data_IF_267532061572
#
_entry.id   IF_267532061572
#
_cell.length_a   1.000
_cell.length_b   1.000
_cell.length_c   1.000
_cell.angle_alpha   90.00
_cell.angle_beta   90.00
_cell.angle_gamma   90.00
#
_symmetry.space_group_name_H-M   'P 1'
#
loop_
_entity.id
_entity.type
_entity.pdbx_description
1 polymer ?
#
# COMPACT_ATOMS: atom_id res chain seq x y z
N UNK A 1 9.30 -17.85 15.43
CA UNK A 1 8.91 -16.63 16.60
C UNK A 1 10.28 -15.92 15.89
N UNK A 2 9.67 -14.18 16.41
CA UNK A 2 10.37 -13.47 16.13
C UNK A 2 10.74 -13.14 17.57
N UNK A 3 12.10 -12.69 17.81
CA UNK A 3 13.06 -12.22 18.26
C UNK A 3 12.29 -10.79 19.12
N UNK A 4 12.30 -10.75 20.86
CA UNK A 4 11.89 -9.60 21.28
C UNK A 4 12.58 -8.47 20.42
N UNK A 5 14.13 -8.25 20.10
CA UNK A 5 14.47 -7.30 19.08
C UNK A 5 13.68 -6.70 18.11
N UNK A 6 13.41 -7.83 17.36
CA UNK A 6 13.14 -8.25 15.83
C UNK A 6 11.97 -7.23 16.01
N UNK A 7 10.94 -7.87 17.37
CA UNK A 7 9.11 -7.45 17.49
C UNK A 7 9.33 -5.95 17.78
N UNK A 8 10.38 -5.47 18.91
CA UNK A 8 10.51 -4.07 18.29
C UNK A 8 10.79 -3.14 17.54
N UNK A 9 11.32 -3.55 16.33
CA UNK A 9 11.45 -3.00 14.95
C UNK A 9 10.10 -3.33 13.84
N UNK A 10 9.38 -4.24 14.36
CA UNK A 10 8.18 -4.33 13.15
C UNK A 10 6.79 -3.65 14.20
N UNK A 11 6.36 -2.89 12.99
CA UNK A 11 4.47 -2.61 13.79
C UNK A 11 4.07 -2.87 12.55
N UNK A 12 3.14 -3.53 12.92
CA UNK A 12 1.97 -3.97 11.99
C UNK A 12 0.46 -2.84 11.92
N UNK A 13 0.24 -2.31 10.74
CA UNK A 13 -0.79 -1.64 10.96
C UNK A 13 -1.97 -2.32 10.31
N UNK A 14 -3.33 -2.41 10.71
CA UNK A 14 -4.68 -2.85 10.13
C UNK A 14 -5.14 -1.45 9.99
N UNK A 15 -5.45 -1.08 8.82
CA UNK A 15 -6.34 -0.24 7.82
C UNK A 15 -7.37 -0.75 7.69
N UNK A 16 -8.72 0.33 7.21
CA UNK A 16 -9.92 0.58 6.52
C UNK A 16 -9.55 0.87 5.17
N UNK A 17 -9.23 0.05 4.20
CA UNK A 17 -9.33 0.41 2.61
C UNK A 17 -10.23 1.75 2.32
N UNK A 18 -10.04 2.71 1.72
CA UNK A 18 -10.56 3.76 1.09
C UNK A 18 -10.67 5.01 2.80
N UNK A 19 -10.57 4.70 3.71
CA UNK A 19 -10.88 5.13 4.94
C UNK A 19 -9.79 6.61 5.16
N UNK A 20 -10.20 7.80 5.27
CA UNK A 20 -9.80 8.82 5.39
C UNK A 20 -9.06 8.70 6.81
N UNK A 21 -9.54 8.07 7.82
CA UNK A 21 -9.25 8.49 9.32
C UNK A 21 -7.91 7.46 9.42
N UNK A 22 -7.98 6.17 8.48
CA UNK A 22 -7.00 5.22 8.52
C UNK A 22 -6.09 5.99 7.91
N UNK A 23 -5.85 6.50 6.69
CA UNK A 23 -4.57 7.41 6.12
C UNK A 23 -4.28 8.47 7.07
N UNK A 24 -5.28 9.36 8.17
CA UNK A 24 -4.58 10.48 8.69
C UNK A 24 -3.51 9.54 9.92
N UNK A 25 -4.39 8.33 10.14
CA UNK A 25 -3.44 7.78 11.80
C UNK A 25 -2.16 6.74 11.07
N UNK A 26 -2.14 6.02 9.64
CA UNK A 26 -0.85 5.75 9.49
C UNK A 26 -0.18 6.88 9.05
N UNK A 27 -0.37 7.54 8.63
CA UNK A 27 0.34 8.72 7.88
C UNK A 27 1.65 9.37 9.53
N UNK A 28 0.66 10.06 10.39
CA UNK A 28 0.84 10.22 11.90
C UNK A 28 2.34 9.52 12.37
N UNK A 29 1.73 7.79 11.80
CA UNK A 29 2.23 6.67 12.65
C UNK A 29 3.92 6.84 11.63
N UNK A 30 3.70 6.57 10.22
CA UNK A 30 4.70 6.71 9.69
C UNK A 30 5.94 7.95 9.88
N UNK A 31 5.45 9.35 10.35
CA UNK A 31 6.39 10.43 10.65
C UNK A 31 6.41 10.07 12.09
N UNK A 32 5.74 9.42 12.97
CA UNK A 32 7.09 9.28 14.00
C UNK A 32 7.57 8.06 14.00
N UNK A 33 7.31 7.26 13.52
CA UNK A 33 8.47 5.85 13.70
C UNK A 33 9.74 6.13 12.27
N UNK A 34 9.25 6.82 11.39
CA UNK A 34 10.22 7.18 10.40
C UNK A 34 11.13 5.82 10.12
N UNK A 35 10.32 4.90 9.43
CA UNK A 35 10.81 3.38 8.98
C UNK A 35 11.86 3.50 7.79
N UNK A 36 12.95 2.24 7.83
CA UNK A 36 13.67 2.28 6.74
C UNK A 36 12.68 1.67 6.27
N UNK A 37 11.89 0.61 6.01
CA UNK A 37 10.95 0.05 5.06
C UNK A 37 9.49 0.03 5.51
N UNK A 38 9.02 0.12 3.97
CA UNK A 38 7.67 0.24 4.56
C UNK A 38 6.57 -1.22 3.68
N UNK A 39 6.29 -1.98 4.55
CA UNK A 39 5.66 -3.09 3.30
C UNK A 39 4.07 -2.71 3.14
N UNK A 40 3.19 -2.70 2.02
CA UNK A 40 2.37 -2.80 2.09
C UNK A 40 1.68 -4.06 1.00
N UNK A 41 0.43 -4.21 1.65
CA UNK A 41 -0.08 -5.03 1.03
C UNK A 41 -0.91 -5.48 0.08
N UNK A 42 -0.38 -6.37 -1.22
CA UNK A 42 -1.01 -6.43 -2.45
C UNK A 42 -0.15 -7.22 -3.52
N UNK A 43 -0.61 -7.54 -4.26
CA UNK A 43 -0.59 -8.26 -5.42
C UNK A 43 1.06 -8.39 -5.68
N UNK A 44 2.18 -9.71 -5.98
CA UNK A 44 3.39 -9.37 -5.91
C UNK A 44 4.12 -8.79 -7.50
N UNK A 45 2.76 -8.92 -8.57
CA UNK A 45 3.26 -8.42 -9.55
C UNK A 45 3.21 -6.86 -9.39
N UNK A 46 3.04 -6.42 -8.53
CA UNK A 46 2.94 -5.02 -7.93
C UNK A 46 4.41 -4.20 -7.63
N UNK A 47 5.28 -4.58 -7.18
CA UNK A 47 6.14 -4.47 -7.17
C UNK A 47 6.80 -3.56 -7.70
N UNK A 48 6.96 -4.40 -9.33
CA UNK A 48 7.76 -3.60 -10.52
C UNK A 48 7.15 -2.17 -10.89
N UNK A 49 5.58 -1.94 -10.45
CA UNK A 49 4.95 -0.43 -10.89
C UNK A 49 4.70 -0.01 -9.86
N UNK A 50 4.74 -0.05 -8.46
CA UNK A 50 4.47 0.57 -7.20
C UNK A 50 5.14 2.03 -7.53
N UNK A 51 6.42 1.81 -8.05
CA UNK A 51 7.39 3.58 -7.91
C UNK A 51 6.04 4.53 -9.12
N UNK A 52 5.65 4.28 -9.51
CA UNK A 52 4.96 5.11 -10.87
C UNK A 52 3.91 5.63 -10.01
N UNK A 53 3.04 5.15 -8.78
CA UNK A 53 2.37 5.90 -7.60
C UNK A 53 3.46 7.81 -7.33
N UNK A 54 4.68 7.71 -6.79
CA UNK A 54 5.33 8.28 -6.89
C UNK A 54 5.53 9.62 -8.07
N UNK A 55 4.98 9.58 -9.00
CA UNK A 55 4.89 10.46 -10.19
C UNK A 55 4.14 11.63 -10.25
N UNK A 56 4.55 12.40 -10.57
CA UNK A 56 3.34 13.83 -10.41
C UNK A 56 2.48 13.82 -11.36
N UNK A 57 2.40 12.89 -12.46
CA UNK A 57 1.25 12.53 -13.36
C UNK A 57 0.34 11.93 -12.84
N UNK A 58 0.58 11.08 -11.89
CA UNK A 58 -0.28 9.75 -10.93
C UNK A 58 -0.74 10.41 -10.36
N UNK A 59 -2.08 10.48 -10.19
CA UNK A 59 -3.52 11.45 -9.77
C UNK A 59 -4.22 10.50 -9.45
N UNK A 60 -4.88 10.25 -7.99
CA UNK A 60 -5.94 9.39 -7.62
C UNK A 60 -7.40 10.33 -8.64
N UNK A 61 -8.43 9.38 -8.56
CA UNK A 61 -8.40 8.11 -8.36
C UNK A 61 -7.91 7.24 -9.74
N UNK A 62 -7.20 6.13 -9.67
CA UNK A 62 -6.49 5.22 -10.05
C UNK A 62 -6.79 3.62 -9.81
N UNK A 63 -6.21 3.20 -10.78
CA UNK A 63 -6.72 1.21 -10.21
C UNK A 63 -5.36 0.43 -10.82
N UNK A 64 -5.09 -0.31 -10.37
CA UNK A 64 -4.08 -1.31 -10.58
C UNK A 64 -5.25 -2.31 -10.94
N UNK A 65 -4.22 -2.86 -12.15
CA UNK A 65 -5.33 -4.00 -12.78
C UNK A 65 -4.36 -5.26 -13.26
N UNK A 66 -4.58 -6.30 -12.43
CA UNK A 66 -3.36 -7.41 -12.48
C UNK A 66 -4.66 -9.06 -13.00
N UNK A 67 -4.05 -8.96 -14.27
CA UNK A 67 -4.83 -9.97 -14.96
C UNK A 67 -3.63 -11.54 -15.13
N UNK A 68 -4.62 -12.61 -15.95
CA UNK A 68 -3.71 -13.53 -16.02
C UNK A 68 -3.51 -13.43 -17.67
N UNK A 69 -2.20 -14.01 -17.94
CA UNK A 69 -1.75 -14.18 -19.11
C UNK A 69 -2.37 -14.20 -20.12
N UNK A 70 -2.61 -15.32 -20.34
CA UNK A 70 -3.31 -16.25 -21.15
C UNK A 70 -5.15 -16.12 -20.81
N UNK A 71 -5.66 -15.96 -19.88
CA UNK A 71 -7.19 -15.65 -19.73
C UNK A 71 -7.33 -14.21 -19.14
N UNK A 72 -7.80 -13.07 -19.60
CA UNK A 72 -7.87 -11.89 -19.29
C UNK A 72 -9.22 -12.10 -18.32
N UNK A 73 -9.81 -12.82 -18.27
CA UNK A 73 -11.17 -13.08 -17.62
C UNK A 73 -10.49 -13.52 -15.90
N UNK A 74 -9.38 -13.71 -15.52
CA UNK A 74 -8.32 -14.40 -14.64
C UNK A 74 -8.29 -13.06 -14.44
N UNK A 75 -8.67 -11.76 -13.62
CA UNK A 75 -8.32 -10.59 -13.37
C UNK A 75 -9.09 -10.26 -12.00
N UNK A 76 -8.42 -9.33 -11.57
CA UNK A 76 -8.34 -8.78 -9.91
C UNK A 76 -8.17 -7.04 -10.37
N UNK A 77 -8.95 -6.13 -9.61
CA UNK A 77 -8.89 -4.80 -9.98
C UNK A 77 -8.93 -4.46 -8.21
N UNK A 78 -7.68 -3.12 -8.19
CA UNK A 78 -7.51 -2.77 -7.04
C UNK A 78 -7.28 -0.94 -7.01
N UNK A 79 -9.05 -0.60 -6.87
CA UNK A 79 -9.29 0.96 -6.98
C UNK A 79 -8.26 1.84 -5.69
N UNK A 80 -7.76 2.91 -6.02
CA UNK A 80 -6.65 3.98 -5.05
C UNK A 80 -7.59 5.41 -5.62
N UNK A 81 -8.16 5.78 -4.07
CA UNK A 81 -8.72 7.23 -3.96
C UNK A 81 -7.44 7.85 -3.11
N UNK A 82 -8.44 9.37 -3.27
CA UNK A 82 -6.60 10.08 -2.83
C UNK A 82 -6.46 9.96 -0.83
N UNK A 83 -8.21 9.49 -0.90
CA UNK A 83 -8.24 8.67 0.72
C UNK A 83 -7.83 7.68 1.46
N UNK A 84 -7.35 6.59 0.06
CA UNK A 84 -6.34 5.48 0.73
C UNK A 84 -5.30 5.41 0.99
N UNK A 85 -5.29 4.22 2.40
CA UNK A 85 -4.35 4.87 2.88
C UNK A 85 -3.07 3.94 2.48
N UNK A 86 -2.92 2.91 1.50
CA UNK A 86 -2.25 2.25 0.80
C UNK A 86 -1.18 3.12 -0.57
N UNK A 87 -2.44 4.41 -0.84
CA UNK A 87 -2.03 5.61 -1.67
C UNK A 87 -1.30 6.26 -0.75
N UNK A 88 -1.64 6.48 0.07
CA UNK A 88 -0.84 7.95 1.00
C UNK A 88 0.46 7.40 1.37
N UNK A 89 0.29 6.22 1.97
CA UNK A 89 1.93 5.69 2.75
C UNK A 89 2.88 5.42 1.26
#
# INVERSE_FOLDING_TARGET
MVSRAAADRIHLFGIRHHGPGSARSLLAALDALDPTIVLIEGPPDADDIIRFAALPAMKPPVAMLVHGQDDPALSSFYPFGIYSPEWQA
#
